data_IF_093040966639
#
_entry.id   IF_093040966639
#
_cell.length_a   1.000
_cell.length_b   1.000
_cell.length_c   1.000
_cell.angle_alpha   90.00
_cell.angle_beta   90.00
_cell.angle_gamma   90.00
#
_symmetry.space_group_name_H-M   'P 1'
#
loop_
_entity.id
_entity.type
_entity.pdbx_description
1 polymer ?
#
# COMPACT_ATOMS: atom_id res chain seq x y z
N UNK A 1 -36.83 14.67 36.50
CA UNK A 1 -35.96 14.88 35.43
C UNK A 1 -35.20 13.47 35.44
N UNK A 2 -35.34 12.61 34.24
CA UNK A 2 -34.29 11.58 33.95
C UNK A 2 -33.70 12.09 32.41
N UNK A 3 -32.12 12.02 33.78
CA UNK A 3 -30.55 12.15 32.58
C UNK A 3 -30.57 11.13 32.10
N UNK A 4 -30.91 11.21 30.36
CA UNK A 4 -30.38 9.64 29.35
C UNK A 4 -29.22 10.39 29.16
N UNK A 5 -28.33 9.56 30.02
CA UNK A 5 -26.67 9.40 29.54
C UNK A 5 -26.89 8.36 27.87
N UNK A 6 -26.40 9.94 27.39
CA UNK A 6 -25.82 9.01 26.25
C UNK A 6 -24.65 8.34 25.64
N UNK A 7 -24.61 7.53 25.41
CA UNK A 7 -24.10 6.32 24.98
C UNK A 7 -22.50 6.32 24.10
N UNK A 8 -21.42 6.17 24.39
CA UNK A 8 -20.12 6.77 23.74
C UNK A 8 -20.57 6.47 22.31
N UNK A 9 -21.48 5.31 21.68
CA UNK A 9 -21.66 5.57 20.10
C UNK A 9 -22.41 6.48 19.64
N UNK A 10 -23.18 7.04 20.56
CA UNK A 10 -24.06 8.55 20.25
C UNK A 10 -23.47 9.96 20.11
N UNK A 11 -22.38 9.68 20.95
CA UNK A 11 -21.35 10.66 21.34
C UNK A 11 -20.19 10.74 20.04
N UNK A 12 -19.88 9.77 19.56
CA UNK A 12 -18.96 9.25 18.11
C UNK A 12 -19.70 9.88 17.48
N UNK A 13 -20.93 9.66 16.91
CA UNK A 13 -21.65 9.94 16.04
C UNK A 13 -22.38 11.21 16.04
N UNK A 14 -22.65 12.06 16.73
CA UNK A 14 -22.69 13.11 17.05
C UNK A 14 -21.50 14.43 16.38
N UNK A 15 -20.65 13.67 17.03
CA UNK A 15 -19.39 14.32 17.02
C UNK A 15 -18.71 14.30 15.33
N UNK A 16 -18.92 13.19 14.81
CA UNK A 16 -19.20 13.06 13.07
C UNK A 16 -19.47 13.77 12.33
N UNK A 17 -21.02 13.88 13.03
CA UNK A 17 -22.01 15.01 12.39
C UNK A 17 -21.85 16.40 12.42
N UNK A 18 -21.34 16.90 13.75
CA UNK A 18 -20.93 17.93 14.18
C UNK A 18 -19.83 18.65 13.28
N UNK A 19 -19.01 17.42 13.47
CA UNK A 19 -17.64 18.07 12.22
C UNK A 19 -17.97 18.33 10.78
N UNK A 20 -18.58 16.91 10.58
CA UNK A 20 -18.90 17.04 8.78
C UNK A 20 -20.04 18.59 8.78
N UNK A 21 -20.45 18.94 9.55
CA UNK A 21 -21.47 20.22 9.02
C UNK A 21 -20.64 21.52 9.51
N UNK A 22 -19.46 21.57 10.08
CA UNK A 22 -18.33 22.50 10.49
C UNK A 22 -17.18 22.74 9.47
N UNK A 23 -16.84 21.87 8.44
CA UNK A 23 -16.15 21.71 7.76
C UNK A 23 -17.79 21.55 6.05
N UNK A 24 -16.99 23.05 5.62
CA UNK A 24 -18.12 22.94 4.52
C UNK A 24 -17.12 22.44 3.47
N UNK A 25 -17.33 20.95 2.81
CA UNK A 25 -17.22 20.93 1.58
C UNK A 25 -15.64 19.75 1.61
N UNK A 26 -15.44 18.94 2.98
CA UNK A 26 -14.83 17.82 2.50
C UNK A 26 -15.59 16.66 2.04
N UNK A 27 -15.94 16.59 0.81
CA UNK A 27 -16.65 15.80 -0.14
C UNK A 27 -15.97 14.43 0.20
N UNK A 28 -16.70 13.43 0.85
CA UNK A 28 -15.68 12.04 0.75
C UNK A 28 -15.33 11.90 -0.69
N UNK A 29 -13.62 11.13 -1.09
CA UNK A 29 -13.69 11.16 -1.97
C UNK A 29 -14.07 9.62 -3.00
N UNK A 30 -15.05 9.40 -3.64
CA UNK A 30 -15.31 8.22 -3.89
C UNK A 30 -14.38 7.75 -4.21
N UNK A 31 -14.28 5.92 -4.20
CA UNK A 31 -14.22 4.88 -4.44
C UNK A 31 -13.90 4.65 -6.21
N UNK A 32 -14.33 5.69 -7.08
CA UNK A 32 -14.56 5.83 -8.31
C UNK A 32 -13.80 6.88 -8.87
N UNK A 33 -13.00 7.96 -7.75
CA UNK A 33 -12.88 9.08 -7.93
C UNK A 33 -11.03 9.73 -7.85
N UNK A 34 -10.37 10.06 -8.56
CA UNK A 34 -8.95 10.46 -8.40
C UNK A 34 -8.84 12.07 -8.38
N UNK A 35 -7.77 11.94 -7.59
CA UNK A 35 -7.63 13.78 -6.96
C UNK A 35 -6.22 14.10 -6.98
N UNK A 36 -6.34 15.15 -7.43
CA UNK A 36 -4.92 16.23 -7.59
C UNK A 36 -4.58 16.35 -6.61
N UNK A 37 -4.74 16.51 -5.35
CA UNK A 37 -4.81 16.66 -3.79
C UNK A 37 -4.79 15.06 -3.11
N UNK A 38 -4.18 15.33 -2.49
CA UNK A 38 -4.11 14.00 -0.99
C UNK A 38 -5.08 14.42 -0.57
N UNK A 39 -5.95 14.17 -0.02
CA UNK A 39 -7.26 14.27 0.92
C UNK A 39 -6.93 13.35 2.18
N UNK A 40 -6.75 12.00 2.11
CA UNK A 40 -6.12 11.13 3.64
C UNK A 40 -4.86 10.78 3.21
N UNK A 41 -4.43 10.15 4.40
CA UNK A 41 -3.01 9.64 4.81
C UNK A 41 -2.93 8.20 3.93
N UNK A 42 -1.86 8.22 3.29
CA UNK A 42 -1.17 7.33 2.34
C UNK A 42 -1.88 5.53 3.15
N UNK A 43 -2.05 4.67 2.45
CA UNK A 43 -2.16 4.04 3.24
C UNK A 43 -3.62 3.22 3.87
N UNK A 44 -4.21 4.89 4.05
CA UNK A 44 -5.58 4.51 4.73
C UNK A 44 -6.69 3.54 4.49
N UNK A 45 -7.33 3.00 5.57
CA UNK A 45 -8.02 1.95 5.23
C UNK A 45 -9.52 2.39 4.77
N UNK A 46 -10.06 1.77 4.00
CA UNK A 46 -11.78 2.15 3.42
C UNK A 46 -12.68 1.12 3.53
N UNK A 47 -13.39 0.51 3.98
CA UNK A 47 -14.78 -0.55 3.40
C UNK A 47 -15.89 -0.02 2.83
N UNK A 48 -16.54 -0.92 1.40
CA UNK A 48 -17.39 0.00 0.60
C UNK A 48 -17.75 -1.61 0.05
N UNK A 49 -19.23 -1.86 0.29
CA UNK A 49 -19.51 -2.71 -0.32
C UNK A 49 -19.11 -4.39 -0.37
N UNK A 50 -18.75 -4.39 0.66
CA UNK A 50 -17.54 -5.78 1.33
C UNK A 50 -16.48 -6.05 1.21
N UNK A 51 -15.67 -4.91 -0.19
CA UNK A 51 -14.52 -4.33 -1.03
C UNK A 51 -13.48 -3.58 0.65
N UNK A 52 -12.72 -4.15 0.80
CA UNK A 52 -11.22 -3.68 1.09
C UNK A 52 -10.80 -2.21 -0.15
N UNK A 53 -10.35 -1.09 0.63
CA UNK A 53 -9.57 -0.37 0.03
C UNK A 53 -8.16 0.37 0.89
N UNK A 54 -7.45 0.74 0.07
CA UNK A 54 -6.20 1.57 0.14
C UNK A 54 -6.11 3.00 -0.34
N UNK A 55 -6.34 3.76 0.54
CA UNK A 55 -5.76 5.45 -0.04
C UNK A 55 -4.37 5.34 -1.15
N UNK A 56 -4.07 5.28 -2.00
CA UNK A 56 -2.93 5.26 -3.05
C UNK A 56 -2.56 6.41 -3.72
N UNK A 57 -1.23 6.55 -4.06
CA UNK A 57 -0.94 7.63 -4.96
C UNK A 57 -0.20 6.48 -6.57
N UNK A 58 -0.64 6.68 -7.42
CA UNK A 58 0.17 6.42 -8.79
C UNK A 58 1.22 7.11 -8.98
N UNK A 59 2.63 6.16 -9.48
CA UNK A 59 3.47 7.07 -10.14
C UNK A 59 3.25 6.41 -11.59
N UNK A 60 2.52 5.96 -11.90
CA UNK A 60 2.55 6.00 -13.52
C UNK A 60 0.87 5.50 -14.06
N UNK A 61 0.49 6.04 -15.13
CA UNK A 61 -0.74 5.50 -15.42
C UNK A 61 -0.91 4.82 -15.63
N UNK A 62 -2.22 4.30 -14.99
CA UNK A 62 -2.65 3.12 -15.06
C UNK A 62 -4.06 3.22 -15.90
N UNK A 63 -3.89 2.75 -16.93
CA UNK A 63 -4.95 2.70 -18.10
C UNK A 63 -5.89 1.58 -17.80
N UNK A 64 -4.91 0.26 -17.81
CA UNK A 64 -6.19 -1.43 -17.18
C UNK A 64 -6.57 -1.21 -16.52
N UNK A 65 -8.07 -1.95 -16.59
CA UNK A 65 -8.67 -2.01 -15.38
C UNK A 65 -9.29 -3.56 -15.27
N UNK A 66 -9.06 -4.03 -14.24
CA UNK A 66 -9.23 -5.56 -13.88
C UNK A 66 -8.21 -6.12 -14.34
N UNK A 67 -6.95 -5.42 -13.55
CA UNK A 67 -5.77 -5.97 -13.56
C UNK A 67 -5.24 -5.67 -12.60
N UNK A 68 -4.07 -6.35 -12.10
CA UNK A 68 -3.56 -5.95 -10.55
C UNK A 68 -2.52 -4.85 -11.23
N UNK A 69 -1.65 -4.19 -10.22
CA UNK A 69 -0.72 -3.03 -9.99
C UNK A 69 0.01 -3.27 -9.08
N UNK A 70 1.29 -2.73 -8.80
CA UNK A 70 2.54 -3.13 -8.08
C UNK A 70 2.72 -1.69 -7.59
N UNK A 71 3.76 -1.83 -6.65
CA UNK A 71 4.65 -1.05 -6.30
C UNK A 71 5.82 -1.01 -7.02
N UNK A 72 5.70 0.31 -7.76
CA UNK A 72 7.42 0.16 -8.45
C UNK A 72 8.58 0.56 -7.42
N UNK A 73 8.79 0.83 -6.65
CA UNK A 73 9.57 0.55 -5.66
C UNK A 73 9.86 -0.27 -4.77
N UNK A 74 9.00 -1.15 -5.03
CA UNK A 74 9.13 -2.51 -4.26
C UNK A 74 9.74 -3.58 -5.05
N UNK A 75 11.05 -3.48 -5.39
CA UNK A 75 11.47 -4.37 -6.35
C UNK A 75 12.57 -5.34 -5.50
N UNK A 76 12.80 -5.79 -4.54
CA UNK A 76 13.87 -6.62 -4.36
C UNK A 76 14.88 -7.08 -5.07
N UNK A 77 16.00 -6.48 -5.10
CA UNK A 77 17.00 -7.15 -6.03
C UNK A 77 16.57 -6.48 -7.80
N UNK A 78 15.90 -5.64 -8.05
CA UNK A 78 15.82 -5.34 -9.24
C UNK A 78 17.09 -4.43 -9.15
N UNK A 79 17.74 -4.44 -10.44
CA UNK A 79 18.49 -3.64 -10.87
C UNK A 79 18.88 -2.53 -11.18
N UNK A 80 19.31 -1.16 -10.45
CA UNK A 80 18.85 0.06 -10.90
C UNK A 80 17.90 0.73 -9.66
N UNK A 81 17.49 -0.70 -8.75
CA UNK A 81 16.13 0.26 -7.91
C UNK A 81 16.51 -0.40 -6.38
N UNK A 82 17.84 -0.57 -6.47
CA UNK A 82 18.80 -1.06 -4.95
C UNK A 82 17.68 -0.39 -3.83
N UNK A 83 17.91 0.76 -3.44
CA UNK A 83 17.65 1.98 -3.04
C UNK A 83 16.19 2.40 -2.87
N UNK A 84 15.26 2.60 -3.79
CA UNK A 84 14.54 3.13 -4.26
C UNK A 84 13.15 3.28 -3.27
N UNK A 85 12.96 2.16 -2.57
CA UNK A 85 12.15 1.81 -1.39
C UNK A 85 11.88 2.47 -0.42
N UNK A 86 13.28 3.07 -0.25
CA UNK A 86 13.84 3.45 1.24
C UNK A 86 15.12 4.24 1.63
N UNK A 87 15.70 4.13 2.70
CA UNK A 87 16.88 4.32 3.10
C UNK A 87 17.64 3.00 4.40
N UNK A 88 18.95 2.46 3.96
CA UNK A 88 19.57 1.58 4.84
C UNK A 88 20.45 2.31 5.57
N UNK A 89 20.48 2.23 6.63
CA UNK A 89 22.30 2.77 7.26
C UNK A 89 21.87 3.29 8.88
N UNK A 90 22.41 4.58 9.06
CA UNK A 90 22.43 5.06 10.53
C UNK A 90 21.74 6.25 10.67
N UNK A 91 21.70 6.23 11.59
CA UNK A 91 21.27 7.75 12.11
C UNK A 91 22.09 9.09 12.03
N UNK A 92 22.30 9.90 11.71
CA UNK A 92 23.19 11.33 11.69
C UNK A 92 23.18 11.58 12.72
N UNK A 93 22.53 11.79 13.99
CA UNK A 93 22.47 12.77 15.13
C UNK A 93 22.21 11.41 16.67
N UNK A 94 22.37 11.05 17.51
CA UNK A 94 21.64 10.45 18.57
C UNK A 94 20.35 11.08 18.75
N UNK A 95 18.87 10.10 19.42
CA UNK A 95 18.54 10.61 19.96
C UNK A 95 17.58 10.59 21.23
N UNK A 96 16.95 10.88 22.36
CA UNK A 96 17.22 10.82 23.76
C UNK A 96 15.59 9.87 23.41
N UNK A 97 15.76 9.47 24.93
CA UNK A 97 14.03 8.78 25.17
C UNK A 97 13.31 10.01 25.35
N UNK A 98 11.62 10.02 24.53
CA UNK A 98 10.91 11.67 24.47
C UNK A 98 11.19 11.69 22.91
N UNK A 99 11.79 11.67 22.46
CA UNK A 99 12.35 12.31 21.05
C UNK A 99 10.77 11.41 20.34
N UNK A 100 10.11 13.06 19.34
CA UNK A 100 9.25 12.37 18.12
C UNK A 100 9.77 12.53 16.92
N UNK A 101 11.64 12.77 16.85
CA UNK A 101 11.53 12.72 15.58
C UNK A 101 13.02 11.65 15.08
N UNK A 102 13.79 11.64 14.46
CA UNK A 102 15.27 10.90 14.28
C UNK A 102 15.50 11.89 13.07
N UNK A 103 17.10 11.93 12.65
CA UNK A 103 18.04 12.65 11.41
C UNK A 103 18.65 11.19 11.28
N UNK A 104 17.87 10.83 9.98
CA UNK A 104 18.17 9.64 8.93
C UNK A 104 19.77 10.04 8.69
N UNK A 105 20.75 9.68 8.07
CA UNK A 105 22.31 9.85 7.75
C UNK A 105 22.14 9.94 6.18
N UNK A 106 20.69 9.75 5.73
CA UNK A 106 20.62 9.99 4.02
C UNK A 106 21.12 11.16 3.19
N UNK A 107 21.99 10.49 2.37
CA UNK A 107 22.47 12.06 1.83
C UNK A 107 21.75 12.48 0.61
N UNK A 108 21.01 11.59 0.29
CA UNK A 108 20.38 12.14 -1.52
C UNK A 108 19.42 13.13 -0.46
N UNK A 109 18.87 14.06 -1.50
CA UNK A 109 18.34 14.84 -1.92
C UNK A 109 16.70 14.66 -2.04
N UNK A 110 16.31 14.20 -0.87
CA UNK A 110 15.28 14.16 -1.55
C UNK A 110 13.83 14.80 -0.94
N UNK A 111 12.41 15.28 -1.50
CA UNK A 111 11.37 16.13 -1.47
C UNK A 111 11.03 16.01 0.07
N UNK A 112 10.30 17.19 0.03
CA UNK A 112 9.95 17.35 1.56
C UNK A 112 8.34 15.96 1.42
N UNK A 113 8.60 15.10 2.60
CA UNK A 113 7.62 14.09 2.87
C UNK A 113 7.99 12.39 1.78
N UNK A 114 8.87 12.81 1.78
CA UNK A 114 9.34 11.59 0.75
C UNK A 114 9.18 10.08 1.83
N UNK A 115 9.24 10.37 2.71
CA UNK A 115 9.16 9.45 3.70
C UNK A 115 7.59 9.07 4.74
N UNK A 116 7.19 10.12 4.04
CA UNK A 116 5.71 10.30 5.27
C UNK A 116 5.16 9.08 4.75
N UNK A 117 4.24 8.76 5.74
CA UNK A 117 3.50 7.54 5.69
C UNK A 117 3.45 6.17 5.50
N UNK A 118 5.11 6.40 5.22
CA UNK A 118 6.15 5.00 5.80
C UNK A 118 6.37 4.69 6.76
N UNK A 119 7.32 3.86 6.77
CA UNK A 119 7.97 2.96 8.19
C UNK A 119 9.37 2.98 8.38
N UNK A 120 9.67 2.99 9.77
CA UNK A 120 10.84 2.98 10.48
C UNK A 120 11.21 1.77 11.36
N UNK A 121 12.13 1.53 11.18
CA UNK A 121 13.01 0.14 12.28
C UNK A 121 14.40 0.81 12.16
N UNK A 122 14.44 0.84 14.16
CA UNK A 122 15.99 0.90 14.34
C UNK A 122 16.13 -0.09 15.68
N UNK A 123 17.43 -0.48 14.86
CA UNK A 123 18.10 -2.29 15.72
C UNK A 123 18.73 -1.00 16.49
N UNK A 124 18.01 -1.29 18.38
CA UNK A 124 18.17 -1.21 19.47
C UNK A 124 19.01 -2.30 20.01
N UNK A 125 19.71 -2.37 20.79
CA UNK A 125 19.78 -3.06 22.07
C UNK A 125 18.97 -3.84 22.71
N UNK A 126 18.40 -2.88 23.07
CA UNK A 126 17.41 -3.32 24.45
C UNK A 126 16.13 -3.66 23.61
N UNK A 127 15.57 -2.86 22.57
CA UNK A 127 14.74 -3.27 21.83
C UNK A 127 14.47 -3.17 20.36
N UNK A 128 13.85 -3.25 19.13
CA UNK A 128 13.84 -2.88 17.93
C UNK A 128 12.39 -1.97 17.97
N UNK A 129 12.79 -1.01 17.75
CA UNK A 129 11.54 0.37 17.58
C UNK A 129 11.42 0.38 15.96
N UNK A 130 9.75 0.44 16.22
CA UNK A 130 8.99 0.55 15.00
C UNK A 130 8.77 1.66 14.86
N UNK A 131 7.90 2.48 13.83
CA UNK A 131 7.26 3.78 14.01
C UNK A 131 6.90 4.16 12.63
N UNK A 132 5.47 4.81 12.82
CA UNK A 132 4.97 4.93 11.44
C UNK A 132 5.41 6.75 11.12
N UNK A 133 6.07 6.91 10.29
CA UNK A 133 6.76 8.34 10.12
C UNK A 133 5.28 9.20 9.58
N UNK A 134 5.39 10.30 9.74
CA UNK A 134 4.08 11.13 9.92
C UNK A 134 4.73 11.83 9.26
N UNK A 135 6.00 12.56 8.64
CA UNK A 135 6.24 13.37 8.00
C UNK A 135 7.75 13.29 8.05
N UNK A 136 8.55 14.02 6.47
CA UNK A 136 9.95 14.30 6.35
C UNK A 136 10.31 15.34 6.29
N UNK A 137 11.40 16.12 6.61
CA UNK A 137 12.03 17.02 6.16
C UNK A 137 12.57 17.13 4.44
N UNK A 138 12.65 17.64 3.72
CA UNK A 138 13.35 18.00 2.33
C UNK A 138 14.67 17.10 2.71
N UNK A 139 15.58 16.68 1.98
CA UNK A 139 17.00 16.56 2.09
C UNK A 139 18.29 17.24 2.17
N UNK A 140 19.24 17.80 2.56
CA UNK A 140 19.81 18.54 2.58
C UNK A 140 20.95 18.54 2.26
N UNK A 141 21.39 16.82 2.04
CA UNK A 141 22.58 16.62 1.08
C UNK A 141 23.74 15.38 2.40
N UNK A 142 22.92 16.02 3.86
CA UNK A 142 23.86 15.01 4.82
C UNK A 142 22.85 14.50 5.77
N UNK A 143 21.51 14.65 5.58
CA UNK A 143 20.62 13.91 6.65
C UNK A 143 18.93 14.24 6.02
N UNK A 144 18.23 13.47 6.28
CA UNK A 144 16.78 13.40 6.50
C UNK A 144 16.11 13.48 7.78
N UNK A 145 15.58 14.61 8.19
CA UNK A 145 14.89 14.29 9.83
C UNK A 145 13.33 14.16 9.20
N UNK A 146 12.92 13.12 9.93
CA UNK A 146 11.68 12.05 10.43
C UNK A 146 11.12 12.24 11.56
N UNK A 147 9.95 12.42 11.29
CA UNK A 147 8.47 12.78 12.21
C UNK A 147 7.97 11.29 12.64
N UNK A 148 8.20 10.69 13.95
CA UNK A 148 7.15 10.02 14.29
C UNK A 148 5.95 9.81 14.88
N UNK A 149 4.81 8.51 14.11
CA UNK A 149 3.93 9.14 15.21
C UNK A 149 3.97 8.64 16.87
N UNK A 150 5.21 7.86 17.07
CA UNK A 150 4.78 7.72 18.92
C UNK A 150 6.69 8.71 18.88
N UNK A 151 6.67 9.14 20.49
CA UNK A 151 8.03 9.62 20.73
C UNK A 151 8.70 7.90 21.24
N UNK A 152 10.37 8.11 20.87
CA UNK A 152 11.33 7.39 20.71
C UNK A 152 11.05 6.45 22.72
N UNK A 153 10.67 5.53 23.03
CA UNK A 153 10.67 5.41 24.38
C UNK A 153 11.83 3.61 24.99
N UNK A 154 11.77 3.69 26.24
CA UNK A 154 12.84 2.29 26.54
C UNK A 154 13.83 2.83 26.39
N UNK A 155 14.53 2.54 25.46
CA UNK A 155 16.21 3.33 25.39
C UNK A 155 16.21 4.14 24.19
N UNK A 156 17.53 5.41 24.94
CA UNK A 156 17.52 6.44 24.00
C UNK A 156 18.52 5.66 22.66
N UNK A 157 18.32 6.08 21.15
CA UNK A 157 19.21 5.47 20.29
C UNK A 157 20.06 6.29 19.61
N UNK A 158 21.37 5.42 19.31
CA UNK A 158 22.47 6.34 19.09
C UNK A 158 22.76 6.39 17.86
N UNK A 159 24.07 6.91 17.41
CA UNK A 159 24.72 6.36 15.69
C UNK A 159 24.80 5.54 15.14
N UNK A 160 25.25 5.09 16.44
CA UNK A 160 26.07 3.18 15.88
C UNK A 160 24.49 2.63 15.76
N UNK A 161 23.10 2.78 16.19
CA UNK A 161 22.54 1.40 15.85
C UNK A 161 21.56 1.82 13.91
N UNK A 162 21.90 0.62 13.38
CA UNK A 162 21.38 0.40 12.48
C UNK A 162 19.78 1.33 12.06
N UNK A 163 19.45 1.78 11.12
CA UNK A 163 18.44 2.29 11.31
C UNK A 163 17.87 1.79 9.53
N UNK A 164 16.42 1.17 9.32
CA UNK A 164 16.41 1.20 8.04
C UNK A 164 14.89 2.52 7.64
N UNK A 165 14.60 2.95 6.90
CA UNK A 165 13.44 3.85 6.61
C UNK A 165 12.49 3.62 5.24
N UNK A 166 11.59 3.29 5.28
CA UNK A 166 10.56 2.76 4.33
C UNK A 166 9.71 3.90 3.72
N UNK A 167 9.77 4.16 2.42
CA UNK A 167 8.16 4.84 2.10
C UNK A 167 7.38 4.23 2.22
N UNK A 168 6.13 4.56 2.04
CA UNK A 168 4.68 4.16 2.12
C UNK A 168 4.16 3.08 0.78
N UNK A 169 3.86 1.85 1.33
CA UNK A 169 4.10 0.85 -0.24
C UNK A 169 2.90 1.08 -0.87
N UNK A 170 2.05 2.11 -0.63
CA UNK A 170 1.00 2.77 -1.81
C UNK A 170 1.13 3.85 -1.82
N UNK A 171 2.42 4.44 -2.17
CA UNK A 171 3.07 5.92 -2.53
C UNK A 171 3.29 5.56 -3.94
N UNK A 172 3.63 4.99 -4.52
CA UNK A 172 4.15 4.67 -5.68
C UNK A 172 3.87 3.35 -6.48
N UNK A 173 1.95 3.61 -7.03
CA UNK A 173 1.60 2.92 -7.67
C UNK A 173 2.16 2.50 -9.26
N UNK A 174 1.92 1.05 -9.91
CA UNK A 174 2.21 1.14 -11.30
C UNK A 174 1.51 0.41 -11.37
N UNK A 175 1.53 0.27 -13.37
CA UNK A 175 0.71 -1.24 -13.73
C UNK A 175 2.13 -2.27 -13.40
N UNK A 176 1.73 -3.48 -13.66
CA UNK A 176 2.46 -4.61 -13.66
C UNK A 176 3.17 -5.06 -14.68
N UNK A 177 4.93 -4.72 -14.95
CA UNK A 177 5.60 -5.11 -15.86
C UNK A 177 6.22 -4.11 -16.28
N UNK A 178 5.91 -2.51 -15.62
CA UNK A 178 6.81 -1.27 -15.13
C UNK A 178 8.10 -1.53 -14.90
N UNK A 179 8.67 -2.76 -13.89
CA UNK A 179 9.71 -2.96 -13.68
C UNK A 179 10.53 -4.50 -13.88
N UNK A 180 11.11 -4.66 -13.30
CA UNK A 180 11.71 -6.11 -13.62
C UNK A 180 10.67 -7.11 -13.33
N UNK A 181 10.15 -7.92 -13.93
CA UNK A 181 9.31 -9.18 -13.84
C UNK A 181 9.57 -9.88 -13.04
N UNK A 182 8.60 -10.24 -11.97
CA UNK A 182 9.46 -11.34 -10.56
C UNK A 182 9.56 -11.32 -10.00
N UNK A 183 10.09 -9.70 -9.77
CA UNK A 183 10.13 -9.35 -8.25
C UNK A 183 9.44 -8.16 -7.91
N UNK A 184 8.22 -8.44 -8.59
CA UNK A 184 7.31 -7.22 -8.01
C UNK A 184 6.18 -7.61 -7.05
N UNK A 185 5.75 -6.42 -6.14
CA UNK A 185 4.87 -6.65 -4.96
C UNK A 185 3.63 -6.04 -5.49
N UNK A 186 2.57 -7.25 -5.87
CA UNK A 186 1.35 -6.70 -6.37
C UNK A 186 0.55 -5.96 -5.10
N UNK A 187 -0.45 -4.83 -5.53
CA UNK A 187 -0.66 -3.94 -4.16
C UNK A 187 -2.16 -4.13 -4.03
N UNK A 188 -2.74 -4.09 -5.01
CA UNK A 188 -3.89 -4.35 -5.60
C UNK A 188 -4.93 -3.93 -6.96
N UNK A 189 -6.06 -3.43 -6.96
CA UNK A 189 -6.79 -3.48 -8.11
C UNK A 189 -6.96 -1.65 -8.31
N UNK A 190 -7.32 -1.08 -9.26
CA UNK A 190 -7.42 -0.06 -9.69
C UNK A 190 -8.77 -0.36 -10.46
N UNK A 191 -10.06 0.41 -10.14
CA UNK A 191 -11.44 0.56 -10.75
C UNK A 191 -11.36 1.14 -11.64
N UNK A 192 -10.34 2.36 -11.38
CA UNK A 192 -10.76 3.40 -12.89
C UNK A 192 -9.27 3.52 -12.77
N UNK A 193 -9.39 4.10 -14.17
CA UNK A 193 -8.03 4.84 -15.06
C UNK A 193 -7.33 5.76 -14.07
N UNK A 194 -6.25 5.91 -14.04
CA UNK A 194 -5.86 6.71 -13.04
C UNK A 194 -4.53 7.10 -13.83
N UNK A 195 -4.72 8.81 -13.09
CA UNK A 195 -3.61 9.52 -14.22
C UNK A 195 -2.26 9.28 -13.23
N UNK A 196 -1.20 8.86 -14.38
CA UNK A 196 -0.04 9.59 -13.28
C UNK A 196 0.32 11.11 -12.47
N UNK A 197 1.00 10.59 -10.67
CA UNK A 197 0.48 11.67 -9.61
C UNK A 197 -0.68 12.19 -8.71
N UNK A 198 -1.52 10.92 -9.49
CA UNK A 198 -3.07 11.29 -8.88
C UNK A 198 -3.14 10.43 -7.60
N UNK A 199 -4.30 10.48 -6.78
CA UNK A 199 -4.56 9.94 -5.56
C UNK A 199 -5.63 8.97 -5.75
N UNK A 200 -6.15 8.21 -5.52
CA UNK A 200 -6.88 6.69 -5.33
C UNK A 200 -7.22 6.10 -4.38
N UNK A 201 -8.13 5.54 -4.45
CA UNK A 201 -8.53 3.90 -4.00
C UNK A 201 -8.33 3.04 -4.56
N UNK A 202 -7.25 1.92 -4.15
CA UNK A 202 -7.04 0.69 -4.52
C UNK A 202 -7.83 0.10 -4.08
N UNK A 203 -8.07 -1.09 -4.81
CA UNK A 203 -9.13 -2.31 -3.89
C UNK A 203 -7.48 -3.38 -3.40
N UNK A 204 -7.79 -3.53 -2.50
CA UNK A 204 -7.08 -4.51 -1.80
C UNK A 204 -7.61 -5.75 -1.41
N UNK A 205 -9.09 -6.02 -1.29
CA UNK A 205 -9.95 -7.08 -0.70
C UNK A 205 -10.76 -6.93 -1.15
N UNK A 206 -11.38 -8.26 -0.92
CA UNK A 206 -12.92 -8.62 -1.01
C UNK A 206 -13.14 -8.95 -2.66
N UNK A 207 -14.50 -9.27 -3.03
CA UNK A 207 -14.83 -9.66 -4.25
C UNK A 207 -14.64 -8.49 -5.76
N UNK A 208 -14.01 -8.96 -6.66
CA UNK A 208 -13.22 -8.04 -7.75
C UNK A 208 -13.40 -8.94 -9.27
N UNK A 209 -13.70 -8.36 -10.26
CA UNK A 209 -13.05 -9.13 -11.56
C UNK A 209 -11.75 -8.71 -11.93
N UNK A 210 -11.43 -10.03 -12.29
CA UNK A 210 -9.57 -9.68 -13.02
C UNK A 210 -9.80 -10.63 -14.32
N UNK A 211 -8.49 -9.68 -15.03
CA UNK A 211 -8.76 -10.65 -16.04
C UNK A 211 -7.63 -11.25 -16.67
N UNK A 212 -7.84 -13.33 -16.87
CA UNK A 212 -7.38 -13.77 -16.76
C UNK A 212 -6.01 -13.71 -17.73
N UNK A 213 -5.28 -14.71 -17.37
CA UNK A 213 -3.63 -14.51 -18.78
C UNK A 213 -4.13 -15.30 -20.10
N UNK A 214 -4.02 -15.12 -20.82
CA UNK A 214 -4.50 -15.84 -22.44
C UNK A 214 -4.19 -17.18 -21.98
N UNK A 215 -5.38 -18.64 -21.98
CA UNK A 215 -5.17 -19.56 -22.57
C UNK A 215 -5.04 -20.93 -21.50
N UNK A 216 -5.09 -20.22 -19.98
CA UNK A 216 -5.14 -20.63 -18.74
C UNK A 216 -5.49 -19.77 -17.90
N UNK A 217 -6.70 -20.32 -17.23
CA UNK A 217 -7.21 -19.78 -16.13
C UNK A 217 -7.60 -20.10 -14.63
N UNK A 218 -8.08 -19.43 -13.42
CA UNK A 218 -7.93 -20.44 -12.45
C UNK A 218 -9.71 -21.16 -12.52
N UNK A 219 -9.56 -22.12 -11.86
CA UNK A 219 -10.70 -22.87 -12.71
C UNK A 219 -10.99 -24.31 -13.46
N UNK A 220 -10.07 -23.65 -14.67
CA UNK A 220 -10.03 -24.20 -15.86
C UNK A 220 -9.54 -26.13 -15.52
N UNK A 221 -9.46 -26.70 -14.17
CA UNK A 221 -9.42 -27.77 -14.07
C UNK A 221 -9.81 -27.83 -12.41
N UNK A 222 -10.26 -29.27 -12.12
CA UNK A 222 -10.58 -29.53 -10.87
C UNK A 222 -10.00 -28.95 -9.48
N UNK A 223 -10.22 -28.07 -8.64
CA UNK A 223 -9.74 -27.93 -7.46
C UNK A 223 -8.14 -26.74 -7.81
N UNK A 224 -8.18 -26.73 -8.95
CA UNK A 224 -7.44 -24.90 -8.91
C UNK A 224 -7.90 -23.73 -8.77
N UNK A 225 -8.73 -23.34 -7.62
CA UNK A 225 -8.86 -22.31 -7.18
C UNK A 225 -8.30 -21.35 -6.48
N UNK A 226 -7.28 -21.24 -6.45
CA UNK A 226 -6.31 -20.28 -5.77
C UNK A 226 -5.81 -19.70 -7.07
N UNK A 227 -5.40 -18.16 -6.77
CA UNK A 227 -5.07 -17.43 -7.85
C UNK A 227 -4.19 -16.52 -7.41
N UNK A 228 -2.80 -16.77 -8.84
CA UNK A 228 -1.29 -15.89 -8.75
C UNK A 228 -2.06 -14.55 -9.63
N UNK A 229 -0.95 -14.40 -9.03
CA UNK A 229 -0.80 -12.72 -9.96
C UNK A 229 0.01 -13.05 -11.12
N UNK A 230 0.47 -12.80 -12.51
CA UNK A 230 1.16 -12.69 -13.22
C UNK A 230 2.16 -11.81 -13.23
N UNK A 231 3.31 -11.73 -13.10
CA UNK A 231 4.23 -10.43 -12.77
C UNK A 231 4.70 -9.61 -14.31
N UNK A 232 4.17 -10.04 -15.58
CA UNK A 232 4.22 -9.89 -16.77
C UNK A 232 3.54 -8.91 -17.28
N UNK A 233 2.02 -8.78 -16.75
CA UNK A 233 1.30 -7.95 -16.96
C UNK A 233 -0.07 -7.71 -16.15
N UNK A 234 -0.07 -8.42 -15.03
CA UNK A 234 -0.92 -7.99 -13.98
C UNK A 234 -2.32 -8.70 -13.92
N UNK A 235 -2.59 -10.10 -14.82
CA UNK A 235 -3.42 -10.87 -15.22
C UNK A 235 -3.25 -11.56 -14.11
N UNK A 236 -4.25 -12.29 -13.83
CA UNK A 236 -4.29 -13.79 -13.18
C UNK A 236 -3.97 -15.38 -14.18
N UNK A 237 -3.35 -16.06 -13.09
CA UNK A 237 -3.12 -17.09 -13.49
C UNK A 237 -3.37 -18.15 -12.34
N UNK A 238 -3.62 -19.61 -12.73
CA UNK A 238 -4.22 -20.59 -11.73
C UNK A 238 -2.99 -21.10 -11.22
N UNK A 239 -2.70 -21.31 -9.92
CA UNK A 239 -1.11 -21.94 -9.56
C UNK A 239 -1.07 -23.60 -10.19
N UNK A 240 -0.09 -23.39 -10.21
CA UNK A 240 0.46 -24.78 -10.77
C UNK A 240 1.25 -25.40 -10.22
N UNK A 241 1.45 -26.74 -10.06
CA UNK A 241 1.79 -27.55 -8.90
C UNK A 241 3.39 -28.07 -9.16
N UNK A 242 3.10 -27.72 -10.78
CA UNK A 242 3.98 -27.91 -11.33
C UNK A 242 5.69 -27.42 -11.53
N UNK A 243 5.33 -25.90 -11.27
CA UNK A 243 6.77 -25.08 -11.22
C UNK A 243 6.66 -24.23 -10.30
N UNK A 244 7.48 -25.23 -8.45
CA UNK A 244 7.68 -24.50 -7.45
C UNK A 244 8.93 -23.56 -7.45
N UNK A 245 9.36 -23.49 -8.93
CA UNK A 245 10.69 -22.11 -9.30
C UNK A 245 9.65 -21.27 -9.22
N UNK A 246 8.83 -20.74 -9.48
CA UNK A 246 8.16 -19.14 -9.62
C UNK A 246 7.46 -19.17 -8.59
N UNK A 247 7.59 -18.59 -7.41
CA UNK A 247 7.21 -18.19 -6.20
C UNK A 247 6.01 -16.87 -6.55
N UNK A 248 5.20 -16.93 -7.45
CA UNK A 248 4.16 -15.75 -7.22
C UNK A 248 3.16 -15.74 -6.17
N UNK A 249 3.36 -14.16 -6.35
CA UNK A 249 2.32 -13.25 -5.20
C UNK A 249 1.07 -14.42 -5.28
N UNK A 250 0.51 -15.35 -4.29
CA UNK A 250 -1.11 -15.48 -4.51
C UNK A 250 -1.57 -14.30 -3.88
N UNK A 251 -2.89 -14.16 -4.57
CA UNK A 251 -3.87 -13.08 -4.26
C UNK A 251 -5.15 -13.36 -4.07
N UNK A 252 -5.42 -14.51 -4.06
CA UNK A 252 -6.99 -14.78 -3.53
C UNK A 252 -7.23 -16.37 -3.93
N UNK A 253 -8.84 -16.14 -4.48
CA UNK A 253 -9.23 -17.67 -4.38
C UNK A 253 -10.25 -16.93 -5.58
N UNK A 254 -10.54 -18.31 -6.57
CA UNK A 254 -12.01 -18.25 -7.67
C UNK A 254 -13.21 -18.08 -6.53
N UNK A 255 -13.89 -17.05 -6.42
CA UNK A 255 -15.32 -17.29 -5.99
C UNK A 255 -16.07 -17.58 -6.92
N UNK A 256 -16.72 -16.99 -8.26
CA UNK A 256 -17.25 -17.46 -9.01
C UNK A 256 -16.70 -17.44 -10.44
N UNK A 257 -17.36 -18.47 -11.60
CA UNK A 257 -16.88 -17.99 -13.04
C UNK A 257 -18.14 -18.84 -13.29
N UNK A 258 -18.80 -18.04 -14.38
CA UNK A 258 -19.99 -18.27 -15.03
C UNK A 258 -19.11 -18.44 -16.42
N UNK A 259 -19.28 -20.01 -16.84
CA UNK A 259 -19.35 -20.12 -18.52
C UNK A 259 -18.06 -20.40 -18.59
N UNK A 260 -18.06 -21.05 -19.69
CA UNK A 260 -17.99 -22.18 -20.40
C UNK A 260 -16.23 -21.58 -20.96
N UNK A 261 -15.63 -22.77 -21.58
CA UNK A 261 -14.51 -22.79 -22.38
C UNK A 261 -13.64 -21.24 -23.04
N UNK A 262 -12.94 -20.61 -22.46
CA UNK A 262 -11.45 -21.08 -22.52
C UNK A 262 -11.57 -19.35 -23.52
N UNK A 263 -12.50 -18.37 -23.54
CA UNK A 263 -12.44 -17.44 -25.23
C UNK A 263 -13.02 -15.92 -24.49
N UNK A 264 -13.79 -16.42 -23.74
CA UNK A 264 -14.98 -15.42 -23.19
C UNK A 264 -13.75 -14.74 -22.05
N UNK A 265 -13.52 -13.45 -21.92
CA UNK A 265 -12.32 -13.40 -20.34
C UNK A 265 -13.92 -12.65 -19.17
N UNK A 266 -15.01 -12.86 -19.87
CA UNK A 266 -16.27 -12.58 -18.66
C UNK A 266 -16.12 -13.41 -17.33
N UNK A 267 -16.19 -12.92 -16.96
CA UNK A 267 -16.91 -13.04 -15.21
C UNK A 267 -15.67 -14.07 -14.37
N UNK A 268 -14.66 -13.77 -14.39
CA UNK A 268 -14.03 -14.63 -13.24
C UNK A 268 -14.11 -13.14 -12.11
N UNK A 269 -15.15 -13.89 -11.27
CA UNK A 269 -15.01 -13.25 -10.14
C UNK A 269 -13.84 -13.74 -8.94
N UNK A 270 -13.02 -12.68 -8.10
CA UNK A 270 -12.00 -13.10 -7.50
C UNK A 270 -12.07 -12.98 -6.07
N UNK A 271 -11.93 -13.35 -4.95
CA UNK A 271 -12.13 -13.25 -3.82
C UNK A 271 -10.41 -12.68 -3.37
N UNK A 272 -10.18 -10.78 -3.31
CA UNK A 272 -9.19 -10.42 -3.71
C UNK A 272 -8.68 -10.40 -1.87
N UNK A 273 -7.54 -10.66 -1.41
CA UNK A 273 -6.85 -11.06 -0.16
C UNK A 273 -5.46 -10.35 -0.11
N UNK A 274 -4.85 -9.63 -0.63
CA UNK A 274 -3.69 -8.79 -0.29
C UNK A 274 -3.89 -7.87 1.12
N UNK A 275 -4.84 -7.56 1.40
CA UNK A 275 -5.01 -6.47 2.92
C UNK A 275 -6.03 -7.85 3.84
N UNK A 276 -5.31 -8.34 4.91
CA UNK A 276 -6.19 -9.31 5.54
C UNK A 276 -6.67 -8.57 6.61
#
# INVERSE_FOLDING_TARGET
MQHRFLSRENIGRIATQVLGDLLPNQIEQSIYEQSVVQRYTIGSPKVSGGRKFRYSQAEDTLAGLARLVINSNYCPGCTGHENEDGFEGVLNSAAPIGSSYVDLKDTALRAANYYKDGFLAIYGVAIFHQHKIVASAPGNGTYVRVWLDEPITTEAVTVAMGVTAYISSYSAIAPAGSVQAGFETFMGVNLIPVTSGRFFWLQTGGPCILTPTGGVWPGSAANLRQVYANPADGTIQPGTQSDPSHGFQSIGYLWSATGGSGADYGDLWVMLMLDQ
#
